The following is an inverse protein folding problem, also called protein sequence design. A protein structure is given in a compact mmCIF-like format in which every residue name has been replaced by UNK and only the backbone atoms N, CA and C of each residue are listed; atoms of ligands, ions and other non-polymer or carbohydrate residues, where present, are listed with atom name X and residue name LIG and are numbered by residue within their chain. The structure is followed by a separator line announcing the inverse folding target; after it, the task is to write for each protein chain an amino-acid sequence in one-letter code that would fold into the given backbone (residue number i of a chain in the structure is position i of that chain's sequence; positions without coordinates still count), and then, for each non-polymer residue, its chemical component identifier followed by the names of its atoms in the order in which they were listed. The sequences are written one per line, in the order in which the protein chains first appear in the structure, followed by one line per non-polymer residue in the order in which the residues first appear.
data_IF_314461252113
#
_entry.id   IF_314461252113
#
_cell.length_a   1.000
_cell.length_b   1.000
_cell.length_c   1.000
_cell.angle_alpha   90.00
_cell.angle_beta   90.00
_cell.angle_gamma   90.00
#
_symmetry.space_group_name_H-M   'P 1'
#
loop_
_entity.id
_entity.type
_entity.pdbx_description
1 polymer ?
#
# COMPACT_ATOMS: atom_id res chain seq x y z
N UNK A 1 4.14 0.27 40.74
CA UNK A 1 5.00 -0.81 39.69
C UNK A 1 5.81 0.09 38.43
N UNK A 2 7.60 0.31 39.40
CA UNK A 2 8.20 0.97 38.37
C UNK A 2 8.14 0.58 36.72
N UNK A 3 8.35 -0.69 36.46
CA UNK A 3 8.22 -0.74 34.76
C UNK A 3 6.56 -0.44 34.05
N UNK A 4 5.48 -0.14 34.76
CA UNK A 4 4.40 0.11 33.89
C UNK A 4 4.68 1.98 33.75
N UNK A 5 5.20 2.62 34.99
CA UNK A 5 5.98 3.94 34.73
C UNK A 5 6.86 4.19 33.45
N UNK A 6 7.89 2.91 33.73
CA UNK A 6 8.99 3.32 32.18
C UNK A 6 8.10 3.20 30.98
N UNK A 7 6.79 2.56 30.90
CA UNK A 7 6.15 2.37 29.74
C UNK A 7 5.36 3.34 29.33
N UNK A 8 4.62 4.29 30.44
CA UNK A 8 4.01 5.35 30.35
C UNK A 8 4.57 6.49 29.98
N UNK A 9 6.08 6.62 30.36
CA UNK A 9 6.80 7.48 29.93
C UNK A 9 7.28 7.57 28.77
N UNK A 10 7.38 5.89 27.74
CA UNK A 10 7.76 5.85 26.26
C UNK A 10 7.02 6.69 25.18
N UNK A 11 5.63 6.75 25.76
CA UNK A 11 4.48 7.59 24.66
C UNK A 11 4.23 7.15 23.97
N UNK A 12 3.81 5.78 23.82
CA UNK A 12 3.50 4.63 22.99
C UNK A 12 2.33 5.03 21.80
N UNK A 13 2.37 5.24 20.75
CA UNK A 13 1.22 5.47 19.79
C UNK A 13 0.73 4.37 18.92
N UNK A 14 -0.36 4.14 18.43
CA UNK A 14 -0.67 3.26 17.58
C UNK A 14 -0.34 3.79 15.69
N UNK A 15 0.13 3.03 15.10
CA UNK A 15 1.10 3.52 14.20
C UNK A 15 0.12 3.63 12.82
N UNK A 16 0.39 5.27 12.31
CA UNK A 16 0.01 5.59 10.91
C UNK A 16 0.30 4.26 9.93
N UNK A 17 -1.21 3.93 9.39
CA UNK A 17 -0.96 2.83 8.26
C UNK A 17 -1.17 3.57 6.87
N UNK A 18 -0.53 2.56 5.89
CA UNK A 18 -0.82 3.24 4.11
C UNK A 18 -1.40 2.52 3.77
N UNK A 19 -2.05 2.57 3.14
CA UNK A 19 -2.87 1.78 2.28
C UNK A 19 -2.92 2.09 0.56
N UNK A 20 -2.61 1.06 -0.12
CA UNK A 20 -2.77 1.23 -1.46
C UNK A 20 -4.17 0.43 -2.15
N UNK A 21 -4.88 0.97 -2.98
CA UNK A 21 -5.58 2.09 -3.26
C UNK A 21 -5.96 2.84 -2.20
N UNK A 22 -5.87 4.10 -1.93
CA UNK A 22 -5.65 4.86 -0.86
C UNK A 22 -7.49 4.91 0.02
N UNK A 23 -7.19 5.04 1.62
CA UNK A 23 -8.49 4.83 2.03
C UNK A 23 -9.59 5.88 1.88
N UNK A 24 -10.20 5.78 2.40
CA UNK A 24 -11.36 6.65 2.25
C UNK A 24 -11.01 8.50 2.94
N UNK A 25 -10.73 8.18 4.14
CA UNK A 25 -9.91 8.95 5.02
C UNK A 25 -8.49 9.99 3.99
N UNK A 26 -8.09 9.46 3.11
CA UNK A 26 -7.24 9.91 2.02
C UNK A 26 -8.12 10.55 0.98
N UNK A 27 -8.72 9.86 0.37
CA UNK A 27 -9.74 9.74 -0.88
C UNK A 27 -11.03 9.59 -0.49
N UNK A 28 -11.89 9.90 -0.13
CA UNK A 28 -13.49 10.12 0.65
C UNK A 28 -14.37 9.66 -0.84
N UNK A 29 -14.11 10.32 -2.14
CA UNK A 29 -14.53 9.42 -3.27
C UNK A 29 -13.77 8.13 -4.07
N UNK A 30 -12.62 7.61 -3.50
CA UNK A 30 -11.99 6.66 -4.07
C UNK A 30 -12.29 5.35 -3.83
N UNK A 31 -12.10 4.59 -4.59
CA UNK A 31 -12.42 3.00 -4.97
C UNK A 31 -11.14 2.29 -4.83
N UNK A 32 -11.45 0.90 -4.43
CA UNK A 32 -11.02 -0.06 -4.25
C UNK A 32 -11.72 -1.55 -5.24
N UNK A 33 -10.96 -2.48 -5.79
CA UNK A 33 -11.74 -3.00 -7.15
C UNK A 33 -11.25 -4.27 -6.24
N UNK A 34 -12.52 -5.38 -6.67
CA UNK A 34 -12.64 -6.69 -6.36
C UNK A 34 -11.34 -7.43 -7.72
N UNK A 35 -10.48 -7.91 -6.97
CA UNK A 35 -9.39 -8.88 -7.21
C UNK A 35 -8.14 -8.36 -7.71
N UNK A 36 -8.07 -6.49 -7.13
CA UNK A 36 -7.11 -5.52 -7.23
C UNK A 36 -6.29 -5.81 -5.79
N UNK A 37 -4.73 -5.87 -5.99
CA UNK A 37 -4.09 -5.89 -4.83
C UNK A 37 -3.41 -4.92 -4.05
N UNK A 38 -4.16 -4.77 -2.98
CA UNK A 38 -3.65 -3.40 -2.07
C UNK A 38 -2.51 -3.69 -1.79
N UNK A 39 -1.33 -2.54 -0.95
CA UNK A 39 -0.66 -2.59 -0.38
C UNK A 39 -0.63 -2.25 0.90
N UNK A 40 -0.28 -2.69 1.90
CA UNK A 40 -0.17 -2.68 3.36
C UNK A 40 1.00 -2.17 4.05
N UNK A 41 1.07 -0.71 4.40
CA UNK A 41 2.54 -0.46 5.16
C UNK A 41 2.12 0.56 6.78
N UNK A 42 3.45 0.54 7.23
CA UNK A 42 3.04 1.66 8.58
C UNK A 42 3.87 3.39 7.71
N UNK A 43 3.23 3.87 7.80
CA UNK A 43 3.81 5.49 7.42
C UNK A 43 4.71 5.84 8.66
N UNK A 44 6.19 6.61 7.96
CA UNK A 44 6.66 6.95 8.96
C UNK A 44 7.50 6.22 10.08
N UNK A 45 7.18 5.00 10.26
CA UNK A 45 7.44 4.48 11.30
C UNK A 45 8.79 5.27 12.24
N UNK A 46 8.57 5.36 13.68
CA UNK A 46 9.89 5.96 14.30
C UNK A 46 9.43 5.14 15.83
N UNK A 47 10.08 5.63 16.73
CA UNK A 47 10.59 5.14 18.23
C UNK A 47 9.22 5.08 18.92
N UNK A 48 8.46 5.86 19.12
CA UNK A 48 7.16 5.51 19.25
C UNK A 48 5.91 5.01 18.63
N UNK A 49 6.05 4.94 17.87
CA UNK A 49 4.73 3.82 16.49
C UNK A 49 5.19 2.49 16.45
N UNK A 50 6.68 2.29 16.37
CA UNK A 50 7.09 0.89 15.93
C UNK A 50 8.45 0.59 16.85
N UNK A 51 9.39 1.32 17.38
CA UNK A 51 10.17 0.91 18.52
C UNK A 51 11.26 0.82 17.04
N UNK A 52 12.80 0.43 18.08
CA UNK A 52 13.20 0.17 19.56
C UNK A 52 12.99 1.35 20.16
N UNK A 53 12.60 1.74 21.47
CA UNK A 53 12.28 2.77 22.45
C UNK A 53 12.89 2.16 24.05
N UNK A 54 14.10 2.75 24.65
CA UNK A 54 14.42 2.74 25.87
C UNK A 54 14.20 3.53 26.78
N UNK A 55 13.46 3.57 28.14
CA UNK A 55 13.36 4.24 28.70
C UNK A 55 14.07 3.54 30.35
N UNK A 56 14.47 4.64 31.05
CA UNK A 56 15.16 4.01 32.75
C UNK A 56 14.78 4.86 33.65
N UNK A 57 14.03 4.37 33.84
CA UNK A 57 12.91 5.09 35.52
C UNK A 57 14.01 4.91 36.81
N UNK A 58 13.94 5.71 37.31
CA UNK A 58 14.57 5.76 39.26
C UNK A 58 13.52 6.24 40.08
N UNK A 59 13.42 5.71 40.83
CA UNK A 59 12.49 6.42 41.84
C UNK A 59 13.18 5.63 43.24
N UNK A 60 13.55 6.35 44.56
CA UNK A 60 13.91 5.62 45.76
C UNK A 60 14.62 5.16 45.96
N UNK A 61 15.82 5.41 44.66
CA UNK A 61 17.23 4.78 44.44
C UNK A 61 17.28 3.08 43.72
N UNK A 62 16.15 2.76 43.35
CA UNK A 62 15.86 1.89 42.36
C UNK A 62 15.74 2.74 41.00
N UNK A 63 16.24 1.32 40.08
CA UNK A 63 16.13 1.51 38.88
C UNK A 63 15.58 0.19 38.20
N UNK A 64 14.73 0.72 36.81
CA UNK A 64 14.37 -0.16 35.89
C UNK A 64 14.60 0.40 34.50
N UNK A 65 14.94 -0.09 33.42
CA UNK A 65 15.26 -0.36 32.37
C UNK A 65 14.65 -0.96 31.33
N UNK A 66 13.45 -0.29 30.86
CA UNK A 66 12.51 -1.29 29.55
C UNK A 66 13.27 -0.26 28.20
N UNK A 67 12.78 -1.40 27.44
CA UNK A 67 13.09 -1.37 25.76
C UNK A 67 11.46 -1.98 25.18
N UNK A 68 10.50 -1.48 24.58
CA UNK A 68 9.66 -1.60 23.85
C UNK A 68 9.85 -2.06 22.36
N UNK A 69 9.59 -2.75 21.58
CA UNK A 69 9.58 -2.67 20.02
C UNK A 69 8.38 -3.48 19.34
N UNK A 70 7.46 -3.43 18.09
CA UNK A 70 6.40 -3.85 17.93
C UNK A 70 7.26 -5.05 17.34
N UNK A 71 6.65 -6.37 17.62
CA UNK A 71 6.98 -7.72 17.24
C UNK A 71 6.64 -7.90 15.19
N UNK A 72 5.69 -7.97 15.59
CA UNK A 72 4.76 -8.04 13.95
C UNK A 72 3.07 -6.66 14.41
N UNK A 73 2.54 -6.85 12.97
CA UNK A 73 1.17 -6.68 13.00
C UNK A 73 0.11 -7.60 12.56
N UNK A 74 -1.19 -7.52 13.16
CA UNK A 74 -2.48 -7.95 12.98
C UNK A 74 -3.40 -6.93 12.03
N UNK A 75 -3.59 -7.37 10.97
CA UNK A 75 -4.20 -6.73 9.82
C UNK A 75 -5.70 -7.43 9.91
N UNK A 76 -6.63 -6.80 10.06
CA UNK A 76 -8.17 -7.64 10.08
C UNK A 76 -8.07 -6.81 8.95
N UNK A 77 -9.45 -7.71 7.82
CA UNK A 77 -9.54 -6.49 6.45
C UNK A 77 -11.18 -6.32 6.76
N UNK A 78 -12.00 -6.69 7.85
CA UNK A 78 -13.39 -6.02 7.99
C UNK A 78 -14.24 -6.98 6.98
N UNK A 79 -13.95 -7.93 6.43
CA UNK A 79 -14.45 -9.62 5.84
C UNK A 79 -14.38 -10.66 6.64
N UNK A 80 -13.72 -10.64 7.30
CA UNK A 80 -12.99 -11.91 8.55
C UNK A 80 -11.50 -12.32 8.51
N UNK A 81 -11.31 -11.77 7.15
CA UNK A 81 -9.87 -12.22 7.11
C UNK A 81 -8.53 -11.77 7.71
N UNK A 82 -7.46 -12.47 8.11
CA UNK A 82 -6.71 -11.76 8.74
C UNK A 82 -5.41 -12.06 8.45
N UNK A 83 -4.47 -11.12 8.40
CA UNK A 83 -2.78 -11.15 7.76
C UNK A 83 -2.18 -10.88 8.85
N UNK A 84 -0.99 -11.46 8.81
CA UNK A 84 0.53 -11.11 10.03
C UNK A 84 1.58 -10.32 9.02
N UNK A 85 1.86 -9.95 9.10
CA UNK A 85 3.21 -8.60 8.43
C UNK A 85 4.20 -8.43 9.65
N UNK A 86 4.93 -7.99 8.96
CA UNK A 86 6.25 -7.17 9.58
C UNK A 86 5.70 -5.32 8.77
N UNK A 87 6.91 -4.17 8.99
CA UNK A 87 6.04 -2.89 8.38
C UNK A 87 5.34 -2.91 7.07
N UNK A 88 5.33 -3.66 6.28
CA UNK A 88 5.19 -3.69 5.20
C UNK A 88 5.88 -2.71 3.65
N UNK A 89 5.72 -2.24 2.87
CA UNK A 89 6.57 -1.61 2.24
C UNK A 89 5.60 -0.47 1.49
N UNK A 90 6.44 0.95 1.33
CA UNK A 90 5.52 1.69 0.87
C UNK A 90 5.08 1.40 -0.70
N UNK A 91 3.69 1.78 -0.96
CA UNK A 91 3.37 1.73 -2.18
C UNK A 91 4.53 2.87 -3.15
N UNK A 92 4.76 2.75 -4.39
CA UNK A 92 5.39 3.69 -5.09
C UNK A 92 4.49 4.72 -5.95
N UNK A 93 4.32 5.63 -5.60
CA UNK A 93 3.49 7.08 -5.85
C UNK A 93 3.01 7.09 -7.58
N UNK A 94 4.08 6.63 -8.26
CA UNK A 94 3.83 6.61 -9.57
C UNK A 94 3.59 5.33 -10.38
N UNK A 95 3.60 3.88 -9.51
CA UNK A 95 2.77 3.00 -10.20
C UNK A 95 1.32 2.51 -10.04
N UNK A 96 1.13 2.83 -11.25
CA UNK A 96 -0.39 2.42 -11.38
C UNK A 96 -0.82 0.90 -11.82
N UNK A 97 0.08 0.11 -11.60
CA UNK A 97 0.18 -1.35 -11.74
C UNK A 97 -0.81 -1.71 -11.03
N UNK A 98 -1.19 -2.92 -10.99
CA UNK A 98 -1.79 -4.03 -10.21
C UNK A 98 -1.31 -5.24 -9.71
N UNK A 99 0.01 -4.83 -9.19
CA UNK A 99 1.27 -5.35 -8.97
C UNK A 99 0.75 -5.95 -7.07
N UNK A 100 1.58 -6.81 -6.80
CA UNK A 100 1.70 -7.79 -5.28
C UNK A 100 2.47 -6.61 -4.49
N UNK A 101 2.20 -6.71 -3.28
CA UNK A 101 2.77 -5.99 -2.51
C UNK A 101 4.05 -6.80 -2.12
N UNK A 102 5.47 -6.08 -2.30
CA UNK A 102 6.60 -7.51 -1.93
C UNK A 102 6.51 -7.59 -0.62
N UNK A 103 5.89 -6.74 0.65
CA UNK A 103 5.89 -6.80 1.88
C UNK A 103 4.60 -7.17 2.38
N UNK A 104 3.53 -6.31 2.55
CA UNK A 104 2.91 -7.13 3.19
C UNK A 104 1.30 -6.74 2.06
N UNK A 105 0.24 -7.26 1.80
CA UNK A 105 -0.65 -7.36 1.08
C UNK A 105 -1.87 -8.01 1.03
N UNK A 106 -3.21 -7.74 0.70
CA UNK A 106 -4.51 -8.09 0.60
C UNK A 106 -4.90 -7.98 -0.42
N UNK A 107 -6.13 -9.18 -1.60
CA UNK A 107 -6.40 -8.74 -2.60
C UNK A 107 -8.38 -9.13 -2.11
N UNK A 108 -9.18 -8.15 -2.15
CA UNK A 108 -10.84 -8.92 -1.85
C UNK A 108 -11.41 -9.38 -2.98
N UNK A 109 -12.39 -10.39 -2.88
CA UNK A 109 -12.91 -11.09 -3.35
C UNK A 109 -14.47 -10.62 -3.58
N UNK A 110 -15.00 -9.65 -2.87
CA UNK A 110 -15.84 -8.87 -3.00
C UNK A 110 -16.52 -7.77 -2.61
N UNK A 111 -17.57 -7.09 -3.67
CA UNK A 111 -17.43 -5.58 -2.85
C UNK A 111 -18.37 -5.65 -1.54
N UNK A 112 -17.93 -4.43 -1.55
CA UNK A 112 -18.67 -3.83 0.07
C UNK A 112 -17.53 -2.87 0.48
N UNK A 113 -18.35 -2.40 1.77
CA UNK A 113 -17.80 -1.09 2.77
C UNK A 113 -16.82 -1.93 3.86
N UNK A 114 -15.47 -2.11 3.81
CA UNK A 114 -14.90 -2.55 4.37
C UNK A 114 -13.64 -2.06 5.87
N UNK A 115 -13.95 -2.21 7.00
CA UNK A 115 -13.08 -1.46 8.23
C UNK A 115 -12.01 -2.20 8.13
N UNK A 116 -10.89 -1.68 7.25
CA UNK A 116 -9.11 -2.82 7.78
C UNK A 116 -8.77 -2.16 9.18
N UNK A 117 -8.96 -3.06 10.11
CA UNK A 117 -8.05 -2.87 11.49
C UNK A 117 -6.47 -3.55 11.62
N UNK A 118 -5.62 -2.18 11.81
CA UNK A 118 -4.16 -2.74 12.17
C UNK A 118 -4.16 -2.85 13.47
N UNK A 119 -3.74 -4.02 13.91
CA UNK A 119 -3.09 -4.11 15.56
C UNK A 119 -1.72 -4.00 15.58
N UNK A 120 -0.35 -3.34 16.61
CA UNK A 120 0.00 -3.49 16.46
C UNK A 120 0.66 -4.05 17.87
N UNK A 121 1.56 -4.95 17.91
CA UNK A 121 1.40 -5.89 19.04
C UNK A 121 3.32 -5.83 19.63
N UNK A 122 3.11 -4.77 20.81
CA UNK A 122 4.34 -4.39 21.13
C UNK A 122 5.18 -5.18 22.35
N UNK A 123 5.99 -5.47 22.55
CA UNK A 123 6.57 -6.43 23.18
C UNK A 123 7.80 -5.59 24.49
N UNK A 124 7.83 -5.16 25.71
CA UNK A 124 8.35 -4.22 26.26
C UNK A 124 8.94 -5.28 26.99
N UNK A 125 10.32 -5.70 27.13
CA UNK A 125 11.44 -6.21 28.01
C UNK A 125 11.72 -5.54 28.83
N UNK A 126 11.66 -5.49 30.17
CA UNK A 126 12.06 -4.92 31.31
C UNK A 126 13.16 -5.30 32.03
N UNK A 127 14.36 -4.91 32.58
CA UNK A 127 15.02 -5.28 33.81
C UNK A 127 15.02 -4.42 35.01
N UNK A 128 15.94 -4.69 36.03
CA UNK A 128 15.90 -4.12 36.90
C UNK A 128 15.63 -4.94 38.52
N UNK A 129 16.58 -4.42 39.41
CA UNK A 129 16.24 -4.75 40.86
C UNK A 129 16.61 -6.44 41.48
N UNK A 130 17.42 -7.26 40.18
CA UNK A 130 17.72 -8.40 40.37
C UNK A 130 16.36 -9.74 39.18
N UNK A 131 15.60 -8.06 38.82
CA UNK A 131 14.08 -9.33 37.96
C UNK A 131 14.66 -8.63 36.85
N UNK A 132 13.60 -9.31 35.55
CA UNK A 132 13.12 -9.28 34.36
C UNK A 132 12.10 -9.52 33.96
N UNK A 133 11.40 -9.26 32.94
CA UNK A 133 9.84 -9.27 32.61
C UNK A 133 9.69 -9.01 31.27
N UNK A 134 8.66 -9.16 30.70
CA UNK A 134 7.49 -8.95 29.74
C UNK A 134 6.59 -8.40 29.83
N UNK A 135 5.85 -7.26 29.18
CA UNK A 135 4.65 -6.27 29.16
C UNK A 135 4.39 -6.55 27.69
N UNK A 136 3.23 -7.57 27.49
CA UNK A 136 2.70 -7.03 26.41
C UNK A 136 1.54 -6.20 26.18
N UNK A 137 1.35 -5.19 24.74
CA UNK A 137 0.78 -4.46 24.58
C UNK A 137 0.38 -4.37 23.49
N UNK A 138 -1.00 -3.94 23.11
CA UNK A 138 -1.34 -3.84 21.87
C UNK A 138 -2.23 -2.29 21.50
N UNK A 139 -1.44 -2.00 20.39
CA UNK A 139 -2.33 -0.65 19.78
C UNK A 139 -3.14 -0.78 18.21
N UNK A 140 -4.18 0.01 18.16
CA UNK A 140 -5.05 -0.35 17.22
C UNK A 140 -4.92 1.20 16.19
N UNK A 141 -4.96 0.73 15.08
CA UNK A 141 -5.12 1.81 13.70
C UNK A 141 -6.39 1.68 12.87
N UNK A 142 -7.21 2.68 12.56
CA UNK A 142 -8.64 1.96 11.48
C UNK A 142 -8.32 2.46 10.38
N UNK A 143 -8.68 2.57 9.41
CA UNK A 143 -9.19 2.67 8.03
C UNK A 143 -9.97 1.95 6.97
N UNK A 144 -10.62 3.29 6.27
CA UNK A 144 -12.00 2.65 5.41
C UNK A 144 -11.95 2.49 4.01
N UNK A 145 -11.78 1.41 3.44
CA UNK A 145 -11.74 1.27 1.99
C UNK A 145 -13.40 0.58 1.67
N UNK A 146 -13.80 1.24 0.15
CA UNK A 146 -15.24 1.17 -0.77
C UNK A 146 -14.29 -0.15 -1.98
N UNK A 147 -14.86 -1.33 -1.84
CA UNK A 147 -14.49 -2.22 -2.95
C UNK A 147 -15.98 -2.00 -3.84
N UNK A 148 -15.60 -2.14 -5.29
CA UNK A 148 -16.32 -1.94 -5.97
C UNK A 148 -15.77 -3.19 -7.71
N UNK A 149 -16.53 -3.51 -8.21
CA UNK A 149 -16.38 -4.01 -9.37
C UNK A 149 -16.25 -3.69 -10.54
N UNK A 150 -15.39 -3.87 -11.38
CA UNK A 150 -15.65 -3.11 -13.00
C UNK A 150 -16.35 -3.94 -13.75
N UNK A 151 -17.36 -3.54 -14.34
CA UNK A 151 -18.06 -3.94 -15.35
C UNK A 151 -17.84 -3.68 -16.78
N UNK A 152 -17.65 -4.32 -17.50
CA UNK A 152 -17.67 -3.77 -19.09
C UNK A 152 -18.94 -3.68 -19.49
N UNK A 153 -19.59 -2.82 -19.88
CA UNK A 153 -20.79 -2.34 -20.82
C UNK A 153 -20.37 -2.66 -22.07
N UNK A 154 -21.00 -3.58 -23.01
CA UNK A 154 -20.57 -4.00 -24.50
C UNK A 154 -21.69 -2.86 -24.91
N UNK A 155 -21.19 -1.67 -25.26
CA UNK A 155 -21.89 -0.65 -26.21
C UNK A 155 -22.33 -1.69 -27.67
N UNK A 156 -23.77 -1.55 -28.15
CA UNK A 156 -23.79 -2.14 -29.32
C UNK A 156 -22.70 -0.71 -30.27
N UNK A 157 -21.74 -1.28 -31.65
CA UNK A 157 -21.62 -0.62 -32.42
C UNK A 157 -22.39 0.31 -33.44
N UNK A 158 -23.75 0.31 -33.25
CA UNK A 158 -24.79 1.53 -33.89
C UNK A 158 -24.81 1.96 -32.90
N UNK A 159 -24.61 2.64 -32.09
CA UNK A 159 -24.90 3.98 -31.22
C UNK A 159 -23.67 4.88 -31.39
N UNK A 160 -22.62 4.73 -32.11
CA UNK A 160 -21.74 5.65 -32.59
C UNK A 160 -21.58 5.37 -33.97
N UNK A 161 -22.54 5.96 -34.77
CA UNK A 161 -22.32 5.66 -36.37
C UNK A 161 -20.81 6.48 -36.95
N UNK A 162 -19.75 5.23 -37.74
CA UNK A 162 -18.94 5.76 -37.68
C UNK A 162 -18.95 7.12 -38.48
N UNK A 163 -18.27 7.80 -39.02
CA UNK A 163 -18.15 8.71 -39.55
C UNK A 163 -18.14 8.22 -41.10
N UNK A 164 -19.23 8.95 -41.62
CA UNK A 164 -19.27 8.43 -43.11
C UNK A 164 -17.55 8.44 -43.59
N UNK A 165 -16.70 7.48 -43.80
CA UNK A 165 -15.68 7.96 -44.59
C UNK A 165 -15.98 8.14 -46.37
N UNK A 166 -16.23 9.46 -46.49
CA UNK A 166 -16.40 9.98 -47.53
C UNK A 166 -15.50 9.22 -48.42
N UNK A 167 -15.65 8.76 -49.55
CA UNK A 167 -15.09 7.68 -50.87
C UNK A 167 -13.50 8.80 -51.06
N UNK A 168 -12.56 8.33 -50.85
CA UNK A 168 -11.37 8.89 -51.05
C UNK A 168 -11.44 9.58 -52.41
N UNK A 169 -10.97 10.90 -53.08
CA UNK A 169 -10.93 11.44 -54.26
C UNK A 169 -10.25 10.49 -55.00
N UNK A 170 -10.65 9.91 -56.54
CA UNK A 170 -9.74 8.67 -57.08
C UNK A 170 -8.44 9.59 -57.60
N UNK A 171 -7.21 8.78 -57.18
CA UNK A 171 -6.00 9.08 -56.99
C UNK A 171 -5.44 9.71 -58.49
N UNK A 172 -4.81 10.51 -58.40
CA UNK A 172 -4.51 10.78 -59.81
C UNK A 172 -3.97 9.70 -61.06
N UNK A 173 -4.45 9.31 -62.26
CA UNK A 173 -4.66 8.37 -62.84
C UNK A 173 -3.16 9.22 -63.38
N UNK A 174 -1.95 9.08 -62.93
CA UNK A 174 -0.64 8.99 -63.69
C UNK A 174 0.03 7.58 -64.12
N UNK A 175 0.61 7.43 -65.08
CA UNK A 175 1.44 6.31 -65.39
C UNK A 175 2.31 6.35 -64.61
N UNK A 176 2.74 5.29 -63.71
CA UNK A 176 3.84 4.83 -63.19
C UNK A 176 5.00 5.18 -64.25
N UNK A 177 5.74 6.01 -63.74
CA UNK A 177 6.87 6.31 -64.42
C UNK A 177 8.19 5.28 -63.63
N UNK A 178 8.96 4.71 -64.25
CA UNK A 178 9.78 3.55 -63.98
C UNK A 178 10.57 4.23 -62.82
N UNK A 179 10.76 4.25 -61.15
CA UNK A 179 11.52 4.29 -60.16
C UNK A 179 12.76 3.97 -60.60
N UNK A 180 13.85 5.54 -61.04
CA UNK A 180 15.59 5.19 -60.99
C UNK A 180 16.39 3.84 -59.88
N UNK A 181 16.87 3.24 -60.40
CA UNK A 181 17.23 2.12 -59.54
C UNK A 181 18.38 3.32 -58.30
N UNK A 182 18.41 3.02 -57.09
CA UNK A 182 19.53 3.42 -55.83
C UNK A 182 20.81 3.33 -55.94
N UNK A 183 21.54 4.63 -56.32
CA UNK A 183 23.03 4.31 -56.25
C UNK A 183 23.28 3.44 -55.59
N UNK A 184 24.64 2.80 -55.52
CA UNK A 184 24.95 1.96 -54.66
C UNK A 184 26.49 2.68 -54.01
N UNK A 185 26.17 3.51 -52.72
CA UNK A 185 27.25 3.80 -51.90
C UNK A 185 26.78 3.65 -50.82
N UNK A 186 27.48 2.72 -49.93
CA UNK A 186 27.95 2.44 -48.61
C UNK A 186 27.86 3.23 -47.55
N UNK A 187 26.72 4.23 -47.08
CA UNK A 187 26.65 4.79 -45.61
C UNK A 187 25.39 4.78 -45.44
N UNK A 188 24.97 3.86 -44.40
CA UNK A 188 23.83 4.25 -43.44
C UNK A 188 22.97 5.08 -43.74
N UNK A 189 21.82 4.86 -43.80
CA UNK A 189 20.73 5.40 -43.50
C UNK A 189 19.56 5.42 -44.71
N UNK A 190 18.38 4.39 -44.27
CA UNK A 190 17.33 3.71 -44.91
C UNK A 190 16.82 4.68 -46.07
N UNK A 191 16.47 3.73 -47.37
CA UNK A 191 15.56 3.96 -48.09
C UNK A 191 14.46 3.91 -48.06
#
# INVERSE_FOLDING_TARGET
MLAKVAVERMDLHAPDIGLWPHPLEELPDGYNYVGWNNWMWIKNPNPNTWGPITKTVTQSGYSITATAAVTHLTWEMGNGDTKTCGKGVEHPEHNTRNEKSPGCGYVYHQTGNYTITATAHWAIVWTGLGQQGTIEMDLTTQAHTKVVEVSAVNIPNDRYPRPSQSPLPPGPTGTPTALAPCPTNHNKHGC
#
